data_IF_415260821098
#
_entry.id   IF_415260821098
#
_cell.length_a   1.000
_cell.length_b   1.000
_cell.length_c   1.000
_cell.angle_alpha   90.00
_cell.angle_beta   90.00
_cell.angle_gamma   90.00
#
_symmetry.space_group_name_H-M   'P 1'
#
loop_
_entity.id
_entity.type
_entity.pdbx_description
1 polymer ?
#
# COMPACT_ATOMS: atom_id res chain seq x y z
N UNK A 1 4.82 20.22 14.14
CA UNK A 1 5.27 18.64 14.93
C UNK A 1 4.49 19.09 16.56
N UNK A 2 3.99 17.52 16.88
CA UNK A 2 3.98 18.12 18.52
C UNK A 2 5.19 17.56 19.24
N UNK A 3 5.56 18.01 20.27
CA UNK A 3 7.05 17.54 21.32
C UNK A 3 6.55 16.04 21.32
N UNK A 4 5.63 15.62 21.49
CA UNK A 4 6.02 13.95 22.03
C UNK A 4 6.51 13.15 20.41
N UNK A 5 5.56 13.34 19.32
CA UNK A 5 6.35 12.79 17.92
C UNK A 5 7.71 13.09 17.50
N UNK A 6 8.23 14.64 18.06
CA UNK A 6 9.90 14.42 18.04
C UNK A 6 10.38 14.02 19.03
N UNK A 7 10.05 13.47 19.75
CA UNK A 7 11.19 12.92 21.28
C UNK A 7 10.68 11.29 20.37
N UNK A 8 9.78 11.11 19.86
CA UNK A 8 9.82 9.32 19.50
C UNK A 8 11.12 9.51 17.80
N UNK A 9 10.62 10.23 17.29
CA UNK A 9 11.00 10.22 15.55
C UNK A 9 13.06 10.34 16.59
N UNK A 10 13.64 11.34 16.90
CA UNK A 10 14.51 11.91 17.27
C UNK A 10 15.11 10.14 17.93
N UNK A 11 14.23 9.42 18.90
CA UNK A 11 14.94 8.19 19.74
C UNK A 11 14.52 6.61 18.69
N UNK A 12 14.13 6.86 17.53
CA UNK A 12 14.10 5.72 16.90
C UNK A 12 15.25 5.50 16.33
N UNK A 13 16.38 6.43 15.74
CA UNK A 13 17.58 5.55 14.53
C UNK A 13 16.96 6.44 13.31
N UNK A 14 15.58 5.60 12.81
CA UNK A 14 15.18 6.29 11.77
C UNK A 14 16.25 7.16 10.71
N UNK A 15 16.11 7.39 9.64
CA UNK A 15 16.41 7.99 8.54
C UNK A 15 15.26 8.57 8.09
N UNK A 16 15.23 10.06 8.38
CA UNK A 16 13.81 10.79 8.30
C UNK A 16 13.81 11.55 7.06
N UNK A 17 13.10 11.23 5.95
CA UNK A 17 12.51 12.41 4.76
C UNK A 17 11.72 13.36 4.81
N UNK A 18 11.69 14.69 4.71
CA UNK A 18 10.59 15.54 5.53
C UNK A 18 10.13 15.72 3.36
N UNK A 19 9.17 16.56 3.39
CA UNK A 19 8.70 17.27 2.09
C UNK A 19 8.82 16.48 0.96
N UNK A 20 9.49 15.06 1.53
CA UNK A 20 9.48 13.72 -0.10
C UNK A 20 7.36 13.09 0.09
N UNK A 21 6.94 13.69 -1.00
CA UNK A 21 5.45 12.83 -1.37
C UNK A 21 6.15 11.71 -1.97
N UNK A 22 5.40 10.53 -1.30
CA UNK A 22 5.42 9.37 -2.09
C UNK A 22 3.92 9.40 -3.50
N UNK A 23 4.30 9.01 -4.28
CA UNK A 23 3.08 9.13 -5.36
C UNK A 23 2.91 7.56 -5.91
N UNK A 24 4.13 6.67 -6.06
CA UNK A 24 3.59 5.34 -6.09
C UNK A 24 4.19 4.30 -5.69
N UNK A 25 3.74 2.92 -5.49
CA UNK A 25 4.00 2.11 -5.06
C UNK A 25 4.02 0.99 -5.53
N UNK A 26 5.19 0.03 -5.81
CA UNK A 26 4.99 -0.98 -7.11
C UNK A 26 5.71 -2.06 -6.75
N UNK A 27 4.79 -3.43 -6.72
CA UNK A 27 6.04 -4.55 -6.19
C UNK A 27 7.14 -5.20 -7.28
N UNK A 28 7.97 -5.58 -6.82
CA UNK A 28 9.12 -6.42 -7.80
C UNK A 28 9.64 -7.06 -7.13
N UNK A 29 8.80 -8.33 -7.65
CA UNK A 29 9.14 -9.40 -6.87
C UNK A 29 8.74 -9.76 -5.19
N UNK A 30 10.46 -9.90 -4.60
CA UNK A 30 10.11 -9.88 -3.16
C UNK A 30 10.29 -8.41 -2.55
N UNK A 31 10.43 -7.54 -3.33
CA UNK A 31 10.62 -6.14 -2.91
C UNK A 31 9.35 -5.10 -3.31
N UNK A 32 9.99 -3.81 -2.71
CA UNK A 32 9.10 -2.84 -3.45
C UNK A 32 9.39 -1.58 -3.83
N UNK A 33 8.89 -1.29 -4.72
CA UNK A 33 10.24 0.33 -5.50
C UNK A 33 8.91 1.30 -4.81
N UNK A 34 9.42 1.96 -4.39
CA UNK A 34 8.36 3.63 -3.51
C UNK A 34 9.26 4.41 -4.33
N UNK A 35 8.14 5.12 -5.21
CA UNK A 35 8.21 6.85 -5.69
C UNK A 35 7.56 7.60 -5.34
N UNK A 36 8.12 8.98 -4.96
CA UNK A 36 8.13 9.95 -4.94
C UNK A 36 8.96 11.31 -5.86
N UNK A 37 8.38 12.47 -4.98
CA UNK A 37 9.51 13.46 -5.17
C UNK A 37 10.88 13.43 -5.11
N UNK A 38 11.52 13.29 -6.17
CA UNK A 38 13.37 13.04 -5.69
C UNK A 38 13.52 11.58 -5.95
N UNK A 39 13.04 10.59 -6.97
CA UNK A 39 13.39 9.44 -7.47
C UNK A 39 12.29 8.47 -6.99
N UNK A 40 12.95 6.70 -7.07
CA UNK A 40 12.43 5.54 -6.52
C UNK A 40 13.83 5.43 -5.67
N UNK A 41 12.83 4.24 -4.57
CA UNK A 41 13.87 3.72 -3.53
C UNK A 41 13.62 2.33 -3.29
N UNK A 42 13.84 1.22 -3.16
CA UNK A 42 13.77 0.04 -2.88
C UNK A 42 13.66 -0.62 -1.68
N UNK A 43 12.83 -1.76 -1.34
CA UNK A 43 12.65 -1.57 0.18
C UNK A 43 12.05 -2.95 0.47
N UNK A 44 12.35 -3.59 1.63
CA UNK A 44 11.51 -4.82 1.76
C UNK A 44 10.22 -5.23 1.97
N UNK A 45 9.71 -4.42 2.77
CA UNK A 45 8.81 -3.77 3.09
C UNK A 45 8.06 -2.24 3.42
N UNK A 46 7.18 -2.43 3.07
CA UNK A 46 6.11 -0.70 2.98
C UNK A 46 5.30 -0.82 4.08
N UNK A 47 5.27 0.12 5.32
CA UNK A 47 4.46 0.48 5.89
C UNK A 47 3.50 1.82 4.96
N UNK A 48 2.13 1.97 5.28
CA UNK A 48 2.03 3.32 4.89
C UNK A 48 0.51 3.74 6.15
N UNK A 49 0.80 4.75 6.82
CA UNK A 49 0.38 5.12 8.03
C UNK A 49 -0.31 6.56 7.29
N UNK A 50 -0.96 6.72 6.08
CA UNK A 50 -1.91 7.65 5.90
C UNK A 50 -3.29 7.35 5.78
N UNK A 51 -4.33 7.94 5.66
CA UNK A 51 -5.50 7.91 5.96
C UNK A 51 -6.11 7.14 3.89
N UNK A 52 -6.93 6.10 4.33
CA UNK A 52 -7.21 5.31 3.56
C UNK A 52 -7.64 6.07 1.65
N UNK A 53 -8.00 7.45 1.98
CA UNK A 53 -8.40 8.14 0.53
C UNK A 53 -7.11 8.61 0.30
N UNK A 54 -6.51 8.59 0.96
CA UNK A 54 -5.02 9.21 0.34
C UNK A 54 -3.88 7.94 -0.26
N UNK A 55 -4.14 6.76 0.47
CA UNK A 55 -3.35 5.31 0.16
C UNK A 55 -4.05 4.92 -1.37
N UNK A 56 -5.51 4.85 -1.56
CA UNK A 56 -6.12 4.82 -2.85
C UNK A 56 -5.88 5.90 -4.42
N UNK A 57 -4.90 6.73 -3.57
CA UNK A 57 -4.47 8.03 -4.77
C UNK A 57 -2.98 7.34 -5.42
N UNK A 58 -2.42 6.50 -4.14
CA UNK A 58 -0.91 6.25 -4.72
C UNK A 58 -1.47 5.50 -6.20
N UNK A 59 -0.34 5.65 -7.36
CA UNK A 59 -0.33 4.38 -8.50
C UNK A 59 0.23 3.31 -7.85
N UNK A 60 0.21 2.20 -9.02
CA UNK A 60 0.79 1.03 -8.50
C UNK A 60 -0.10 -0.26 -7.84
N UNK A 61 0.50 -1.03 -7.11
CA UNK A 61 0.20 -2.34 -6.76
C UNK A 61 -0.70 -2.23 -5.54
N UNK A 62 -0.47 -1.55 -4.56
CA UNK A 62 -1.67 -1.05 -3.27
C UNK A 62 -2.78 -1.02 -3.70
N UNK A 63 -3.00 -0.82 -5.02
CA UNK A 63 -5.13 -0.69 -5.11
C UNK A 63 -5.52 -1.66 -5.88
N UNK A 64 -4.69 -2.43 -6.32
CA UNK A 64 -5.34 -3.50 -6.67
C UNK A 64 -5.93 -4.72 -6.05
N UNK A 65 -6.96 -4.65 -5.40
CA UNK A 65 -8.07 -5.48 -4.79
C UNK A 65 -8.67 -5.97 -6.12
N UNK A 66 -8.00 -7.46 -6.50
CA UNK A 66 -9.04 -7.99 -7.61
C UNK A 66 -10.06 -8.45 -6.74
N UNK A 67 -11.21 -7.94 -6.98
CA UNK A 67 -12.22 -8.61 -6.55
C UNK A 67 -12.45 -9.92 -6.74
N UNK A 68 -13.01 -11.30 -6.36
CA UNK A 68 -12.63 -12.44 -6.84
C UNK A 68 -13.93 -12.63 -7.53
N UNK A 69 -13.86 -12.68 -8.80
CA UNK A 69 -14.84 -13.12 -9.70
C UNK A 69 -15.21 -14.76 -9.44
N UNK A 70 -16.82 -14.26 -8.94
CA UNK A 70 -17.59 -15.20 -8.16
C UNK A 70 -17.96 -15.89 -9.92
N UNK A 71 -17.52 -16.90 -10.45
CA UNK A 71 -17.47 -17.75 -11.43
C UNK A 71 -19.53 -18.45 -10.82
N UNK A 72 -19.99 -17.87 -10.92
CA UNK A 72 -21.69 -18.71 -11.30
C UNK A 72 -21.93 -20.15 -11.73
N UNK A 73 -21.94 -20.89 -10.78
CA UNK A 73 -22.55 -22.30 -10.90
C UNK A 73 -23.62 -22.21 -10.82
N UNK A 74 -24.60 -21.81 -11.59
CA UNK A 74 -25.97 -22.26 -11.24
C UNK A 74 -26.42 -23.75 -11.24
N UNK A 75 -26.30 -24.73 -10.59
CA UNK A 75 -26.40 -26.27 -10.58
C UNK A 75 -28.30 -26.18 -10.83
N UNK A 76 -28.71 -26.49 -11.80
CA UNK A 76 -29.83 -26.83 -11.98
C UNK A 76 -30.59 -28.28 -11.08
N UNK A 77 -31.49 -27.54 -9.79
CA UNK A 77 -31.81 -29.00 -9.28
C UNK A 77 -33.24 -29.10 -10.22
N UNK A 78 -33.14 -30.39 -10.91
CA UNK A 78 -34.11 -31.27 -11.28
C UNK A 78 -34.76 -32.22 -9.83
N UNK A 79 -35.24 -32.10 -9.50
CA UNK A 79 -36.01 -33.31 -8.60
C UNK A 79 -37.58 -33.92 -9.11
N UNK A 80 -36.83 -35.42 -9.65
CA UNK A 80 -37.59 -36.10 -10.34
C UNK A 80 -38.42 -36.77 -9.37
N UNK A 81 -39.51 -36.81 -9.45
CA UNK A 81 -40.70 -37.10 -7.87
C UNK A 81 -40.56 -39.03 -8.36
#
# INVERSE_FOLDING_TARGET
>A
MGRVVKHFLSQSGAHLSFERRVTAVYRRGASWEVHGAGGSEMFDAVVLTMPAPQILQLQGDVVQSEAPSVRGHRVRSEVTA
#
